data_IF_043804328994
#
_entry.id   IF_043804328994
#
_cell.length_a   1.000
_cell.length_b   1.000
_cell.length_c   1.000
_cell.angle_alpha   90.00
_cell.angle_beta   90.00
_cell.angle_gamma   90.00
#
_symmetry.space_group_name_H-M   'P 1'
#
loop_
_entity.id
_entity.type
_entity.pdbx_description
1 polymer ?
#
# COMPACT_ATOMS: atom_id res chain seq x y z
N UNK A 1 -7.93 -34.38 -45.39
CA UNK A 1 -8.92 -33.02 -44.84
C UNK A 1 -8.66 -32.42 -43.69
N UNK A 2 -7.71 -33.30 -43.08
CA UNK A 2 -6.86 -32.99 -41.28
C UNK A 2 -6.45 -31.71 -41.12
N UNK A 3 -5.47 -31.16 -42.69
CA UNK A 3 -4.78 -29.95 -42.51
C UNK A 3 -5.62 -28.66 -42.13
N UNK A 4 -6.54 -28.75 -42.81
CA UNK A 4 -7.91 -27.38 -42.75
C UNK A 4 -8.21 -27.22 -41.39
N UNK A 5 -8.65 -28.27 -40.88
CA UNK A 5 -9.06 -28.38 -39.64
C UNK A 5 -7.79 -28.00 -38.26
N UNK A 6 -6.69 -28.24 -38.40
CA UNK A 6 -5.75 -28.00 -37.54
C UNK A 6 -5.19 -26.78 -37.61
N UNK A 7 -5.09 -25.79 -38.92
CA UNK A 7 -5.33 -24.32 -39.11
C UNK A 7 -5.95 -23.55 -38.61
N UNK A 8 -7.67 -24.25 -38.95
CA UNK A 8 -8.63 -23.25 -38.65
C UNK A 8 -8.60 -22.92 -37.01
N UNK A 9 -8.32 -24.74 -35.92
CA UNK A 9 -8.29 -24.60 -34.50
C UNK A 9 -6.72 -23.68 -34.08
N UNK A 10 -5.73 -23.52 -34.63
CA UNK A 10 -4.48 -22.70 -34.39
C UNK A 10 -5.10 -21.34 -34.67
N UNK A 11 -5.76 -20.80 -35.24
CA UNK A 11 -6.44 -19.45 -35.42
C UNK A 11 -7.17 -18.76 -34.65
N UNK A 12 -7.90 -19.40 -34.17
CA UNK A 12 -8.36 -19.60 -32.56
C UNK A 12 -8.81 -19.70 -31.79
N UNK A 13 -7.47 -20.08 -31.61
CA UNK A 13 -6.76 -20.26 -29.93
C UNK A 13 -6.05 -19.09 -29.93
N UNK A 14 -5.20 -18.62 -31.01
CA UNK A 14 -4.67 -17.17 -31.21
C UNK A 14 -5.39 -16.23 -30.78
N UNK A 15 -6.44 -15.98 -31.58
CA UNK A 15 -7.65 -14.79 -31.50
C UNK A 15 -8.30 -15.21 -30.01
N UNK A 16 -8.74 -15.94 -29.72
CA UNK A 16 -8.89 -16.25 -27.80
C UNK A 16 -8.07 -15.83 -27.12
N UNK A 17 -6.60 -16.35 -27.32
CA UNK A 17 -5.50 -15.77 -26.51
C UNK A 17 -5.07 -13.75 -26.35
N UNK A 18 -5.44 -13.49 -27.60
CA UNK A 18 -5.18 -12.24 -27.84
C UNK A 18 -6.73 -11.73 -27.32
N UNK A 19 -7.90 -11.53 -27.14
CA UNK A 19 -9.03 -11.54 -26.28
C UNK A 19 -8.65 -10.89 -24.82
N UNK A 20 -8.15 -12.39 -24.39
CA UNK A 20 -7.38 -12.42 -22.64
C UNK A 20 -6.67 -11.33 -22.51
N UNK A 21 -5.83 -11.01 -23.58
CA UNK A 21 -4.65 -10.21 -23.71
C UNK A 21 -5.31 -9.02 -23.68
N UNK A 22 -5.96 -8.16 -24.31
CA UNK A 22 -6.94 -7.02 -23.52
C UNK A 22 -7.48 -6.32 -22.63
N UNK A 23 -7.92 -7.80 -21.82
CA UNK A 23 -8.61 -8.00 -20.59
C UNK A 23 -7.59 -8.02 -18.84
N UNK A 24 -6.42 -8.85 -19.85
CA UNK A 24 -5.16 -7.98 -18.97
C UNK A 24 -4.35 -7.38 -19.52
N UNK A 25 -4.80 -5.88 -20.21
CA UNK A 25 -4.48 -4.28 -19.76
C UNK A 25 -3.82 -4.33 -18.73
N UNK A 26 -2.05 -4.28 -18.51
CA UNK A 26 -1.63 -3.56 -16.98
C UNK A 26 -2.84 -2.54 -16.44
N UNK A 27 -2.85 -2.44 -15.72
CA UNK A 27 -3.00 -1.55 -14.77
C UNK A 27 -1.73 -1.02 -14.29
N UNK A 28 -0.96 -0.78 -15.27
CA UNK A 28 -0.54 0.57 -14.99
C UNK A 28 -1.78 1.86 -15.39
N UNK A 29 -1.84 2.10 -14.33
CA UNK A 29 -2.77 3.33 -14.31
C UNK A 29 -2.18 4.71 -14.78
N UNK A 30 -1.60 4.40 -15.51
CA UNK A 30 -1.68 6.17 -16.68
C UNK A 30 -3.12 6.33 -16.75
N UNK A 31 -3.60 6.89 -15.82
CA UNK A 31 -4.80 7.64 -16.55
C UNK A 31 -4.62 8.58 -17.57
N UNK A 32 -5.12 8.48 -18.55
CA UNK A 32 -5.05 9.29 -19.65
C UNK A 32 -6.36 10.09 -19.43
N UNK A 33 -6.35 11.31 -18.64
CA UNK A 33 -7.44 12.00 -18.13
C UNK A 33 -8.18 12.75 -19.35
N UNK A 34 -9.14 11.81 -19.89
CA UNK A 34 -10.27 13.08 -20.20
C UNK A 34 -10.63 14.25 -19.84
N UNK A 35 -10.00 15.15 -20.38
CA UNK A 35 -9.73 16.74 -19.90
C UNK A 35 -11.26 17.08 -19.45
N UNK A 36 -12.47 16.43 -18.55
CA UNK A 36 -13.77 17.10 -18.48
C UNK A 36 -13.35 17.46 -17.28
N UNK A 37 -13.27 18.72 -16.36
CA UNK A 37 -13.12 19.33 -14.69
C UNK A 37 -13.83 18.04 -13.83
N UNK A 38 -13.47 16.85 -13.86
CA UNK A 38 -13.42 16.44 -11.97
C UNK A 38 -13.20 17.40 -11.42
N UNK A 39 -13.88 18.61 -10.94
CA UNK A 39 -13.63 19.39 -9.76
C UNK A 39 -13.54 17.84 -8.95
N UNK A 40 -12.29 17.69 -7.80
CA UNK A 40 -11.68 16.72 -6.36
C UNK A 40 -12.85 17.05 -5.91
N UNK A 41 -13.16 16.57 -5.07
CA UNK A 41 -14.17 16.77 -3.81
C UNK A 41 -13.16 17.94 -3.00
N UNK A 42 -13.68 18.50 -2.23
CA UNK A 42 -12.63 19.66 -1.00
C UNK A 42 -12.16 18.89 -0.09
N UNK A 43 -11.08 18.82 0.28
CA UNK A 43 -10.22 18.52 1.50
C UNK A 43 -11.20 18.56 2.51
N UNK A 44 -11.65 17.45 3.53
CA UNK A 44 -12.61 17.30 4.43
C UNK A 44 -11.87 17.51 5.78
N UNK A 45 -10.59 17.81 5.78
CA UNK A 45 -10.22 18.22 7.04
C UNK A 45 -8.88 18.56 6.69
N UNK A 46 -8.14 19.64 7.47
CA UNK A 46 -6.48 20.12 7.23
C UNK A 46 -5.85 18.48 7.51
N UNK A 47 -6.17 17.82 8.37
CA UNK A 47 -5.81 16.25 8.96
C UNK A 47 -5.32 15.69 7.68
N UNK A 48 -6.40 15.82 6.36
CA UNK A 48 -6.08 14.98 4.64
C UNK A 48 -5.19 15.71 3.87
N UNK A 49 -4.32 14.42 3.33
CA UNK A 49 -3.45 15.05 2.16
C UNK A 49 -4.28 15.09 1.06
N UNK A 50 -4.00 16.45 0.62
CA UNK A 50 -4.54 16.86 -0.61
C UNK A 50 -3.91 16.21 -2.26
N UNK A 51 -2.53 15.42 -1.69
CA UNK A 51 -2.17 14.84 -2.64
C UNK A 51 -1.20 13.26 -2.08
N UNK A 52 -1.60 12.24 -2.40
CA UNK A 52 0.02 11.28 -2.51
C UNK A 52 0.86 10.93 -3.77
N UNK A 53 1.62 10.74 -2.86
CA UNK A 53 3.16 10.13 -3.71
C UNK A 53 3.48 9.13 -3.20
N UNK A 54 3.55 7.67 -4.01
CA UNK A 54 3.99 6.47 -3.41
C UNK A 54 5.41 6.28 -4.29
N UNK A 55 6.28 5.49 -3.89
CA UNK A 55 7.55 4.82 -4.08
C UNK A 55 7.58 3.12 -3.82
N UNK A 56 7.22 2.18 -4.77
CA UNK A 56 6.41 0.47 -4.56
C UNK A 56 8.67 0.11 -4.42
N UNK A 57 9.09 -0.32 -3.65
CA UNK A 57 10.41 -1.28 -3.97
C UNK A 57 10.39 -3.10 -3.41
N UNK A 58 11.16 -3.61 -3.83
CA UNK A 58 11.28 -4.57 -3.81
C UNK A 58 12.37 -4.24 -2.18
N UNK A 59 12.42 -5.77 -1.27
CA UNK A 59 13.29 -5.81 -0.02
C UNK A 59 14.76 -5.18 -0.50
N UNK A 60 15.43 -5.51 -1.67
CA UNK A 60 16.62 -5.17 -2.40
C UNK A 60 16.81 -3.98 -2.81
N UNK A 61 15.80 -3.03 -2.99
CA UNK A 61 15.65 -1.54 -2.88
C UNK A 61 15.11 -1.63 -4.72
N UNK A 62 15.17 -1.99 -5.30
CA UNK A 62 14.68 -2.33 -6.67
C UNK A 62 13.25 -1.91 -6.73
N UNK A 63 13.10 -0.39 -7.40
CA UNK A 63 11.66 -0.02 -7.66
C UNK A 63 11.15 -0.88 -8.88
N UNK A 64 10.03 -0.99 -8.26
CA UNK A 64 8.90 -1.65 -8.70
C UNK A 64 7.81 -0.85 -9.53
N UNK A 65 7.35 0.27 -8.73
CA UNK A 65 6.35 1.69 -9.40
C UNK A 65 6.55 2.75 -8.60
N UNK A 66 6.34 3.60 -9.32
CA UNK A 66 6.06 5.37 -8.77
C UNK A 66 4.66 5.31 -9.66
N UNK A 67 3.85 6.01 -8.54
CA UNK A 67 2.46 7.24 -8.76
C UNK A 67 2.54 8.35 -7.78
N UNK A 68 1.41 9.06 -8.57
CA UNK A 68 1.10 10.18 -7.73
C UNK A 68 -0.44 10.50 -8.28
N UNK A 69 -1.38 10.82 -7.19
CA UNK A 69 -2.64 11.05 -7.44
C UNK A 69 -2.87 11.88 -6.64
N UNK A 70 -3.82 12.84 -7.13
CA UNK A 70 -4.52 13.69 -6.02
C UNK A 70 -5.70 13.59 -5.48
N UNK A 71 -6.09 13.68 -4.27
CA UNK A 71 -7.45 12.89 -3.68
C UNK A 71 -8.25 14.04 -3.34
N UNK A 72 -8.25 15.31 -3.14
CA UNK A 72 -8.74 16.49 -3.20
C UNK A 72 -8.29 17.48 -3.53
N UNK A 73 -8.90 19.17 -3.68
CA UNK A 73 -8.93 20.02 -3.60
C UNK A 73 -8.47 20.75 -2.28
N UNK A 74 -7.88 21.86 -2.18
CA UNK A 74 -7.72 22.66 -1.01
C UNK A 74 -8.92 23.67 -0.92
N UNK A 75 -9.10 24.42 0.07
CA UNK A 75 -10.25 25.57 -0.07
C UNK A 75 -9.58 26.44 -0.77
N UNK A 76 -10.60 27.46 -1.37
CA UNK A 76 -10.18 28.55 -1.80
C UNK A 76 -9.07 29.70 -1.14
N UNK A 77 -9.25 29.72 0.59
CA UNK A 77 -8.47 30.55 1.01
C UNK A 77 -6.86 30.03 0.84
N UNK A 78 -6.88 28.53 0.91
CA UNK A 78 -5.77 28.02 0.93
C UNK A 78 -4.82 27.91 0.20
N UNK A 79 -4.88 28.29 -1.14
CA UNK A 79 -4.41 28.52 -2.38
C UNK A 79 -5.39 27.05 -3.00
N UNK A 80 -3.86 26.78 -3.99
CA UNK A 80 -3.97 25.30 -4.86
C UNK A 80 -3.11 24.38 -3.95
N UNK A 81 -3.52 22.88 -4.33
CA UNK A 81 -2.67 21.54 -3.42
C UNK A 81 -1.51 21.92 -4.07
N UNK A 82 0.42 22.15 -3.31
CA UNK A 82 1.07 22.18 -3.62
C UNK A 82 1.94 20.87 -4.59
N UNK A 83 2.78 21.34 -5.56
CA UNK A 83 3.04 20.20 -6.48
C UNK A 83 4.83 20.23 -6.14
N UNK A 84 5.27 21.15 -4.95
CA UNK A 84 6.59 21.05 -4.35
C UNK A 84 6.89 19.86 -3.01
N UNK A 85 7.42 18.98 -3.57
CA UNK A 85 7.47 17.81 -2.77
C UNK A 85 8.31 18.06 -1.43
N UNK A 86 9.22 18.73 -1.90
CA UNK A 86 10.23 19.47 -0.83
C UNK A 86 10.16 19.72 0.29
N UNK A 87 9.07 20.97 0.12
CA UNK A 87 8.47 21.04 1.56
C UNK A 87 7.51 20.86 2.12
N UNK A 88 8.89 20.87 3.90
CA UNK A 88 8.95 20.05 4.48
C UNK A 88 7.63 20.81 5.56
N UNK A 89 7.30 21.88 5.34
CA UNK A 89 5.89 22.42 5.83
C UNK A 89 4.48 21.59 5.59
N UNK A 90 4.63 21.35 4.44
CA UNK A 90 3.39 20.36 3.76
C UNK A 90 3.26 19.40 3.56
N UNK A 91 4.56 18.70 3.34
CA UNK A 91 5.10 17.39 2.89
C UNK A 91 5.26 16.56 4.57
N UNK A 92 4.74 15.20 4.72
CA UNK A 92 4.93 14.23 5.55
C UNK A 92 5.79 13.13 4.55
N UNK A 93 6.61 12.67 4.91
CA UNK A 93 7.01 11.20 4.42
C UNK A 93 7.72 10.43 5.04
N UNK A 94 7.09 9.41 4.69
CA UNK A 94 7.09 7.78 5.49
C UNK A 94 7.54 6.86 4.86
N UNK A 95 8.33 6.28 5.22
CA UNK A 95 8.88 5.02 4.93
C UNK A 95 8.14 3.83 5.60
N UNK A 96 7.37 3.41 4.96
CA UNK A 96 6.30 1.61 5.53
C UNK A 96 6.98 0.75 5.06
N UNK A 97 7.34 -0.13 5.96
CA UNK A 97 8.04 -1.72 5.33
C UNK A 97 7.04 -2.84 5.64
N UNK A 98 6.37 -3.34 4.93
CA UNK A 98 6.09 -4.84 4.79
C UNK A 98 7.09 -5.73 4.91
N UNK A 99 5.81 -7.03 5.08
CA UNK A 99 7.02 -8.66 5.01
C UNK A 99 7.61 -8.46 3.47
N UNK A 100 6.69 -8.13 2.31
CA UNK A 100 7.49 -8.37 1.09
C UNK A 100 8.12 -7.01 0.46
N UNK A 101 7.73 -5.88 0.43
CA UNK A 101 7.76 -4.69 -0.02
C UNK A 101 8.59 -3.36 0.90
N UNK A 102 8.92 -2.08 0.40
CA UNK A 102 9.06 -0.85 0.85
C UNK A 102 8.58 -0.03 0.24
N UNK A 103 7.50 0.52 1.00
CA UNK A 103 6.80 2.11 0.40
C UNK A 103 7.91 3.42 1.09
N UNK A 104 7.71 4.08 0.22
CA UNK A 104 8.04 5.28 0.15
C UNK A 104 7.18 5.82 -0.22
N UNK A 105 6.16 6.52 1.07
CA UNK A 105 4.44 7.51 1.21
C UNK A 105 5.27 8.62 1.41
N UNK A 106 4.03 9.68 0.40
CA UNK A 106 4.40 11.31 0.71
C UNK A 106 3.23 11.97 0.20
N UNK A 107 3.11 12.40 1.31
CA UNK A 107 1.65 13.03 1.66
C UNK A 107 1.42 14.77 1.64
N UNK A 108 1.17 15.01 0.78
CA UNK A 108 1.31 16.64 0.66
C UNK A 108 -0.46 17.37 1.03
N UNK A 109 0.01 18.07 1.88
CA UNK A 109 -1.42 18.95 3.18
C UNK A 109 -1.21 20.00 2.27
N UNK A 110 -2.77 20.96 2.52
CA UNK A 110 -2.97 21.92 2.26
C UNK A 110 -2.37 23.29 2.72
N UNK A 111 -2.26 22.67 4.06
CA UNK A 111 -2.01 23.49 5.23
C UNK A 111 -0.80 22.91 5.52
N UNK A 112 -0.04 24.08 6.45
CA UNK A 112 1.23 23.99 7.20
C UNK A 112 0.75 22.45 7.89
N UNK A 113 1.59 21.66 7.78
CA UNK A 113 1.46 20.30 8.95
C UNK A 113 2.16 20.92 10.49
N UNK A 114 1.46 21.19 11.15
CA UNK A 114 1.76 21.45 12.41
C UNK A 114 2.17 19.95 13.20
N UNK A 115 3.34 19.62 13.81
CA UNK A 115 3.96 18.36 14.16
C UNK A 115 2.75 17.74 15.32
N UNK A 116 2.50 16.37 14.30
CA UNK A 116 1.40 15.86 15.64
C UNK A 116 2.67 15.44 16.85
N UNK A 117 1.56 15.35 17.85
CA UNK A 117 2.39 14.92 19.20
C UNK A 117 3.37 13.68 18.89
N UNK A 118 4.52 13.42 19.46
CA UNK A 118 4.97 12.47 19.41
C UNK A 118 4.74 11.18 19.78
N UNK A 119 4.63 10.06 18.88
CA UNK A 119 3.97 8.90 19.02
C UNK A 119 4.60 8.49 20.60
N UNK A 120 3.75 7.87 21.41
CA UNK A 120 4.31 6.48 22.16
C UNK A 120 5.06 5.27 21.70
N UNK A 121 5.63 4.44 21.86
CA UNK A 121 6.19 3.16 21.42
C UNK A 121 5.10 2.50 21.14
N UNK A 122 5.18 1.98 19.84
CA UNK A 122 3.95 1.32 19.70
C UNK A 122 2.21 2.13 19.16
N UNK A 123 2.43 2.98 19.70
CA UNK A 123 1.19 3.57 18.94
C UNK A 123 0.83 4.04 17.20
N UNK A 124 0.04 3.72 16.75
CA UNK A 124 -0.69 3.99 15.67
C UNK A 124 -0.53 5.21 15.03
N UNK A 125 0.79 5.13 14.07
CA UNK A 125 0.75 6.94 13.71
C UNK A 125 0.17 6.81 12.64
N UNK A 126 -0.24 6.08 11.45
CA UNK A 126 -0.90 6.04 10.35
C UNK A 126 -1.35 4.92 9.94
N UNK A 127 -2.75 5.63 9.42
CA UNK A 127 -3.92 4.08 8.85
C UNK A 127 -4.11 4.76 7.45
N UNK A 128 -3.85 3.88 6.60
CA UNK A 128 -4.06 4.03 5.05
C UNK A 128 -5.03 2.82 4.60
N UNK A 129 -5.82 3.67 3.60
CA UNK A 129 -6.45 2.51 3.08
C UNK A 129 -6.55 2.50 1.27
N UNK A 130 -6.68 1.09 0.62
CA UNK A 130 -6.18 1.23 -0.54
C UNK A 130 -6.76 -0.65 -1.53
N UNK A 131 -6.66 0.06 -2.57
CA UNK A 131 -6.72 -1.66 -3.44
C UNK A 131 -5.81 -2.13 -3.47
N UNK A 132 -5.72 -3.24 -3.25
CA UNK A 132 -4.88 -4.45 -2.71
C UNK A 132 -3.30 -3.98 -2.40
N UNK A 133 -1.93 -3.63 -2.95
CA UNK A 133 -1.06 -3.20 -1.66
C UNK A 133 -1.16 -1.87 -2.28
N UNK A 134 -1.91 -0.80 -3.21
CA UNK A 134 -1.88 0.55 -3.49
C UNK A 134 -2.28 1.33 -2.47
N UNK A 135 -1.90 2.31 -1.84
CA UNK A 135 -2.59 3.17 -1.29
C UNK A 135 -3.20 4.25 -1.94
N UNK A 136 -4.47 4.44 -1.79
CA UNK A 136 -5.18 5.39 -1.91
C UNK A 136 -5.74 6.47 -1.18
N UNK A 137 -5.76 6.08 0.06
CA UNK A 137 -6.41 7.14 0.97
C UNK A 137 -5.46 6.73 2.41
N UNK A 138 -5.28 8.29 2.87
CA UNK A 138 -5.10 8.30 4.10
C UNK A 138 -6.07 8.49 5.39
N UNK A 139 -6.08 7.54 6.24
CA UNK A 139 -7.57 7.54 6.68
C UNK A 139 -6.88 7.98 7.85
N UNK A 140 -6.17 7.94 8.63
CA UNK A 140 -5.94 8.33 10.04
C UNK A 140 -3.86 9.53 10.06
N UNK A 141 -3.72 9.72 10.23
CA UNK A 141 -2.53 10.21 11.08
C UNK A 141 -2.22 11.34 11.64
N UNK A 142 -2.28 10.11 12.97
CA UNK A 142 -2.14 10.74 14.81
C UNK A 142 -1.02 11.28 15.51
N UNK A 143 0.00 10.83 14.78
CA UNK A 143 1.21 10.91 16.07
C UNK A 143 2.53 11.21 15.24
N UNK A 144 3.71 11.61 15.35
CA UNK A 144 5.06 11.34 14.91
C UNK A 144 5.98 10.98 15.52
N UNK A 145 6.42 10.11 14.74
CA UNK A 145 7.44 9.20 15.48
C UNK A 145 8.55 9.86 15.96
N UNK A 146 9.18 10.05 17.04
CA UNK A 146 10.69 10.39 17.44
C UNK A 146 11.93 10.45 16.65
N UNK A 147 12.01 8.99 16.21
CA UNK A 147 13.47 9.02 15.13
C UNK A 147 12.37 8.80 13.78
N UNK A 148 12.36 10.02 13.14
CA UNK A 148 12.21 9.97 11.65
C UNK A 148 12.62 9.07 10.28
N UNK A 149 13.72 8.88 11.21
CA UNK A 149 14.64 7.61 9.99
C UNK A 149 14.37 6.31 10.02
N UNK A 150 13.27 5.73 11.38
CA UNK A 150 12.91 4.57 11.28
C UNK A 150 11.69 4.30 10.36
N UNK A 151 11.52 3.08 9.87
CA UNK A 151 10.29 2.59 9.05
C UNK A 151 9.24 2.61 10.05
N UNK A 152 7.53 3.28 9.61
CA UNK A 152 6.62 2.83 10.52
C UNK A 152 6.49 1.44 9.91
N UNK A 153 6.03 -0.06 10.92
CA UNK A 153 5.90 -1.04 10.84
C UNK A 153 4.61 -1.33 10.82
N UNK A 154 4.11 -2.06 9.78
CA UNK A 154 2.80 -2.55 9.47
C UNK A 154 2.58 -3.84 10.30
N UNK A 155 1.34 -3.22 11.43
CA UNK A 155 0.66 -4.18 12.47
C UNK A 155 -0.55 -5.08 12.35
N UNK A 156 -1.30 -4.52 11.39
CA UNK A 156 -2.77 -4.95 11.08
C UNK A 156 -2.73 -4.56 9.66
N UNK A 157 -3.06 -5.49 8.91
CA UNK A 157 -4.18 -5.18 7.38
C UNK A 157 -5.41 -6.23 7.73
N UNK A 158 -6.57 -5.22 7.26
CA UNK A 158 -7.69 -5.82 7.55
C UNK A 158 -8.17 -5.30 5.71
N UNK A 159 -9.36 -6.40 5.70
CA UNK A 159 -10.19 -6.43 4.53
C UNK A 159 -11.84 -5.64 4.65
N UNK A 160 -11.93 -4.74 4.35
CA UNK A 160 -13.61 -4.25 5.17
C UNK A 160 -13.80 -3.57 3.60
N UNK A 161 -15.54 -3.67 3.36
CA UNK A 161 -16.03 -2.46 1.99
C UNK A 161 -15.16 -2.80 0.32
N UNK A 162 -13.89 -3.91 0.42
CA UNK A 162 -13.39 -4.43 -0.93
C UNK A 162 -12.17 -3.36 -0.67
N UNK A 163 -11.97 -2.80 0.35
CA UNK A 163 -10.80 -1.66 0.67
C UNK A 163 -9.94 -2.66 1.29
N UNK A 164 -8.79 -2.78 1.49
CA UNK A 164 -7.33 -2.90 2.27
C UNK A 164 -7.55 -1.43 3.33
N UNK A 165 -7.26 -1.83 4.38
CA UNK A 165 -6.73 -0.91 5.29
C UNK A 165 -5.47 -1.32 6.10
N UNK A 166 -4.54 -0.39 6.27
CA UNK A 166 -3.48 -1.23 6.57
C UNK A 166 -3.09 -0.19 8.61
N UNK A 167 -2.22 -0.81 9.11
CA UNK A 167 -2.17 0.08 10.50
C UNK A 167 -0.55 0.54 10.34
N UNK A 168 -0.21 1.17 10.78
CA UNK A 168 1.20 1.67 10.89
C UNK A 168 1.30 2.05 12.00
N UNK A 169 2.05 1.50 12.93
CA UNK A 169 3.01 2.00 14.30
C UNK A 169 4.47 2.24 14.16
N UNK A 170 4.69 3.26 15.33
CA UNK A 170 6.20 3.91 15.27
C UNK A 170 6.66 2.99 16.39
N UNK A 171 7.69 1.88 16.03
CA UNK A 171 8.58 1.52 17.36
C UNK A 171 10.34 1.91 16.94
N UNK A 172 10.56 1.82 18.36
CA UNK A 172 12.15 1.84 18.22
C UNK A 172 12.70 0.95 17.61
N UNK A 173 11.97 -0.47 17.56
CA UNK A 173 12.43 -1.91 16.99
C UNK A 173 11.16 -2.36 17.21
N UNK A 174 11.14 -3.20 15.70
CA UNK A 174 10.53 -4.47 15.82
C UNK A 174 10.75 -5.60 15.61
N UNK A 175 10.05 -6.55 16.70
CA UNK A 175 10.83 -7.59 17.03
C UNK A 175 11.41 -8.57 15.91
N UNK A 176 12.44 -9.34 15.84
CA UNK A 176 13.06 -9.89 15.09
C UNK A 176 11.82 -11.65 15.45
N UNK A 177 11.36 -12.28 14.38
CA UNK A 177 11.04 -13.95 15.17
C UNK A 177 12.28 -14.67 15.53
N UNK A 178 11.74 -15.12 16.52
CA UNK A 178 12.28 -16.67 16.53
C UNK A 178 11.80 -17.70 15.19
N UNK A 179 12.79 -19.03 15.32
CA UNK A 179 12.52 -19.94 14.68
C UNK A 179 10.68 -20.27 14.88
N UNK A 180 10.69 -20.59 15.90
CA UNK A 180 9.61 -21.19 16.43
C UNK A 180 8.12 -20.34 16.83
N UNK A 181 8.29 -19.22 16.68
CA UNK A 181 7.13 -17.77 17.24
C UNK A 181 6.61 -17.68 15.27
N UNK A 182 4.91 -17.46 15.72
CA UNK A 182 4.38 -16.76 15.02
C UNK A 182 4.61 -15.17 14.23
N UNK A 183 4.76 -15.51 12.90
CA UNK A 183 5.62 -14.21 12.56
C UNK A 183 3.76 -13.16 12.33
N UNK A 184 3.14 -13.79 11.85
CA UNK A 184 1.90 -13.45 11.48
C UNK A 184 0.45 -14.02 12.19
N UNK A 185 -0.90 -14.13 12.29
CA UNK A 185 -2.24 -14.12 12.29
C UNK A 185 -2.57 -13.50 11.30
N UNK A 186 -3.46 -15.01 10.09
CA UNK A 186 -4.34 -14.60 9.15
C UNK A 186 -5.92 -14.76 9.69
N UNK A 187 -6.73 -14.03 9.38
CA UNK A 187 -8.16 -14.00 9.45
C UNK A 187 -8.79 -13.69 8.36
N UNK A 188 -9.66 -14.07 8.07
CA UNK A 188 -10.75 -14.25 6.38
C UNK A 188 -11.44 -12.25 6.34
N UNK A 189 -10.77 -11.99 7.24
CA UNK A 189 -10.96 -10.42 6.73
C UNK A 189 -9.69 -9.43 7.46
N UNK A 190 -8.53 -9.91 8.11
CA UNK A 190 -7.36 -9.59 8.69
C UNK A 190 -6.44 -10.09 9.11
N UNK A 191 -5.00 -9.67 8.76
CA UNK A 191 -4.10 -10.11 9.07
C UNK A 191 -3.11 -9.01 10.22
N UNK A 192 -3.08 -9.78 11.37
CA UNK A 192 -2.12 -9.28 12.47
C UNK A 192 -0.83 -9.68 12.07
N UNK A 193 -0.06 -8.72 12.11
CA UNK A 193 1.82 -9.02 12.14
C UNK A 193 2.24 -8.78 13.53
N UNK A 194 3.51 -9.47 14.09
CA UNK A 194 3.76 -9.90 15.60
C UNK A 194 5.08 -9.53 15.33
N UNK A 195 6.24 -9.98 14.37
CA UNK A 195 7.55 -9.61 14.44
C UNK A 195 7.90 -10.18 12.84
N UNK A 196 9.22 -9.14 12.31
CA UNK A 196 10.21 -9.48 11.10
C UNK A 196 10.60 -10.43 11.16
N UNK A 197 10.65 -11.75 10.12
CA UNK A 197 11.56 -13.04 10.00
C UNK A 197 12.84 -12.77 9.74
N UNK A 198 14.06 -13.53 10.18
CA UNK A 198 15.20 -13.47 9.89
C UNK A 198 15.20 -13.52 8.25
N UNK A 199 16.59 -12.83 7.76
CA UNK A 199 16.57 -12.70 6.20
C UNK A 199 16.86 -13.69 5.45
N UNK A 200 16.67 -14.97 6.11
CA UNK A 200 17.01 -16.26 5.40
C UNK A 200 15.65 -17.01 5.28
N UNK A 201 14.56 -16.27 6.28
CA UNK A 201 13.31 -16.62 6.40
C UNK A 201 12.00 -15.92 5.78
N UNK A 202 10.73 -16.26 5.48
CA UNK A 202 10.09 -15.36 4.92
C UNK A 202 8.60 -15.50 6.24
N UNK A 203 8.00 -14.70 6.13
CA UNK A 203 6.29 -15.21 6.88
C UNK A 203 6.07 -14.93 5.78
N UNK A 204 5.15 -15.93 5.23
CA UNK A 204 3.76 -16.43 4.31
C UNK A 204 3.57 -17.49 4.22
N UNK A 205 2.05 -17.24 4.03
CA UNK A 205 1.19 -19.03 3.87
C UNK A 205 1.74 -20.12 3.02
N UNK A 206 1.73 -20.97 3.93
CA UNK A 206 2.38 -21.69 3.13
C UNK A 206 1.36 -23.09 1.75
N UNK A 207 0.42 -22.37 1.81
CA UNK A 207 -0.57 -22.48 0.80
C UNK A 207 -1.51 -21.46 0.16
N UNK A 208 -2.79 -21.76 -0.67
CA UNK A 208 -3.89 -20.67 -0.95
C UNK A 208 -4.63 -21.20 0.67
N UNK A 209 -5.07 -19.41 0.68
CA UNK A 209 -6.38 -19.78 1.89
C UNK A 209 -6.97 -20.34 1.32
N UNK A 210 -7.59 -21.92 2.38
CA UNK A 210 -8.51 -22.39 1.64
C UNK A 210 -10.03 -21.65 2.49
N UNK A 211 -11.20 -22.25 1.92
CA UNK A 211 -12.36 -21.48 2.06
C UNK A 211 -12.86 -22.24 3.17
N UNK A 212 -13.20 -21.49 4.35
CA UNK A 212 -13.90 -22.21 5.50
C UNK A 212 -12.93 -22.31 6.55
N UNK A 213 -11.62 -21.53 6.51
CA UNK A 213 -10.67 -21.37 7.23
C UNK A 213 -10.81 -20.33 7.91
N UNK A 214 -11.15 -19.84 9.56
CA UNK A 214 -11.24 -19.03 10.43
C UNK A 214 -10.30 -18.06 10.83
N UNK A 215 -8.74 -19.30 11.03
CA UNK A 215 -7.98 -18.21 11.46
C UNK A 215 -6.10 -19.27 10.93
N UNK A 216 -5.34 -18.94 10.51
CA UNK A 216 -4.13 -19.74 10.32
C UNK A 216 -3.06 -18.66 11.19
N UNK A 217 -2.71 -19.71 11.93
CA UNK A 217 -1.23 -18.93 12.43
C UNK A 217 0.45 -19.43 11.77
N UNK A 218 1.04 -18.19 10.89
CA UNK A 218 1.78 -18.52 10.46
C UNK A 218 3.03 -17.83 10.66
N UNK A 219 4.25 -19.02 10.34
CA UNK A 219 5.47 -18.92 10.91
C UNK A 219 6.27 -18.59 9.75
N UNK A 220 7.45 -18.40 10.23
CA UNK A 220 9.07 -17.65 9.62
C UNK A 220 9.47 -19.29 9.11
N UNK A 221 9.43 -19.61 7.52
CA UNK A 221 10.05 -20.50 6.72
C UNK A 221 11.01 -20.22 5.84
N UNK A 222 11.61 -21.40 5.34
CA UNK A 222 12.55 -21.00 4.04
C UNK A 222 11.74 -20.62 3.15
N UNK A 223 12.31 -19.64 1.79
CA UNK A 223 11.52 -19.50 0.81
C UNK A 223 11.69 -20.61 -0.06
#
# INVERSE_FOLDING_TARGET
>A
MTMLLQQVLLVMLVLLAQSQAMYYGSAAGGGSYNSRLHRHARCSSSAKPCRLKFELFHLNNTLISRTASQQCSCNSNQGECSNDWTNSNKVISRNLRSDDMKVNLHMMFCNTVTPATECDNNQVSLEISGFMAIPNDVDNHACRCRNTSQPLYLVERRLANNRFYHKYVCADSWPTCSANNACMRVRSDRTDYFCECPSNLVCRLSGPWVAGTIEEIVYCSSR
#
